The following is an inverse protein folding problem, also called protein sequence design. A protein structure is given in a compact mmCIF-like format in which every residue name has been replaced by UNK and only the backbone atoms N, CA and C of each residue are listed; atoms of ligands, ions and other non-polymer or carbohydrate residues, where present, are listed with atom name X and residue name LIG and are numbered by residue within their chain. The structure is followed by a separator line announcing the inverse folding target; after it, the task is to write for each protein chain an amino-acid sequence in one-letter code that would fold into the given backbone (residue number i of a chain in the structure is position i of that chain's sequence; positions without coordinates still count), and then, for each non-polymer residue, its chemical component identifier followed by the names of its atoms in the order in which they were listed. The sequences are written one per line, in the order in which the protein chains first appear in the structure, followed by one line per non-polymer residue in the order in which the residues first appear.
data_IF_781154883968
#
_entry.id   IF_781154883968
#
_cell.length_a   1.000
_cell.length_b   1.000
_cell.length_c   1.000
_cell.angle_alpha   90.00
_cell.angle_beta   90.00
_cell.angle_gamma   90.00
#
_symmetry.space_group_name_H-M   'P 1'
#
loop_
_entity.id
_entity.type
_entity.pdbx_description
1 polymer ?
#
# COMPACT_ATOMS: atom_id res chain seq x y z
N UNK A 1 -33.18 11.66 -36.72
CA UNK A 1 -32.66 11.30 -34.97
C UNK A 1 -32.07 10.80 -34.83
N UNK A 2 -30.49 10.51 -34.84
CA UNK A 2 -30.36 8.94 -34.89
C UNK A 2 -29.85 9.01 -32.92
N UNK A 3 -30.58 8.25 -32.69
CA UNK A 3 -30.06 7.03 -30.97
C UNK A 3 -28.90 7.04 -30.87
N UNK A 4 -27.63 7.53 -30.11
CA UNK A 4 -26.51 7.26 -30.01
C UNK A 4 -26.99 5.56 -29.08
N UNK A 5 -25.84 4.65 -29.89
CA UNK A 5 -26.21 3.61 -29.05
C UNK A 5 -24.77 3.72 -27.85
N UNK A 6 -24.73 3.49 -26.86
CA UNK A 6 -24.27 3.38 -25.55
C UNK A 6 -23.31 2.25 -25.94
N UNK A 7 -21.82 2.05 -26.24
CA UNK A 7 -20.84 1.46 -26.58
C UNK A 7 -21.12 0.43 -25.13
N UNK A 8 -20.50 -1.32 -24.96
CA UNK A 8 -20.13 -1.55 -23.90
C UNK A 8 -19.26 -1.19 -23.33
N UNK A 9 -19.78 -0.45 -21.78
CA UNK A 9 -18.99 0.03 -20.94
C UNK A 9 -17.67 -1.34 -20.51
N UNK A 10 -16.53 -0.05 -21.00
CA UNK A 10 -15.15 -1.12 -20.59
C UNK A 10 -15.15 -1.29 -18.85
N UNK A 11 -15.24 -2.81 -18.40
CA UNK A 11 -15.18 -3.15 -17.46
C UNK A 11 -13.94 -2.34 -16.25
N UNK A 12 -14.27 -1.22 -15.99
CA UNK A 12 -13.26 -0.62 -14.86
C UNK A 12 -12.60 -1.36 -14.31
N UNK A 13 -11.35 -1.27 -13.90
CA UNK A 13 -10.16 -2.23 -13.14
C UNK A 13 -10.38 -2.17 -11.98
N UNK A 14 -11.45 -1.61 -11.35
CA UNK A 14 -12.04 -0.99 -10.03
C UNK A 14 -13.19 -2.41 -9.90
N UNK A 15 -13.69 -2.52 -10.71
CA UNK A 15 -14.48 -3.49 -10.92
C UNK A 15 -13.93 -4.88 -10.60
N UNK A 16 -12.89 -5.19 -11.38
CA UNK A 16 -12.13 -6.24 -11.09
C UNK A 16 -12.02 -6.51 -9.59
N UNK A 17 -11.68 -5.49 -8.58
CA UNK A 17 -11.45 -5.67 -7.57
C UNK A 17 -12.39 -5.89 -6.69
N UNK A 18 -13.64 -5.88 -6.73
CA UNK A 18 -14.77 -6.34 -5.89
C UNK A 18 -15.11 -7.51 -5.36
N UNK A 19 -14.53 -8.72 -5.79
CA UNK A 19 -14.39 -9.76 -5.06
C UNK A 19 -13.37 -10.17 -4.13
N UNK A 20 -12.05 -9.23 -4.12
CA UNK A 20 -11.07 -8.65 -2.83
C UNK A 20 -10.94 -7.38 -1.85
N UNK A 21 -12.12 -6.93 -1.97
CA UNK A 21 -12.24 -5.76 -1.27
C UNK A 21 -12.04 -5.83 0.36
N UNK A 22 -12.46 -7.44 0.95
CA UNK A 22 -12.52 -7.06 2.11
C UNK A 22 -10.79 -7.94 2.34
N UNK A 23 -10.01 -8.25 1.41
CA UNK A 23 -8.83 -8.48 1.56
C UNK A 23 -8.06 -6.99 0.96
N UNK A 24 -8.15 -6.13 0.61
CA UNK A 24 -7.94 -5.15 0.58
C UNK A 24 -8.00 -4.11 1.52
N UNK A 25 -9.19 -3.85 2.40
CA UNK A 25 -9.48 -3.18 3.84
C UNK A 25 -8.78 -3.91 4.70
N UNK A 26 -8.51 -5.57 4.97
CA UNK A 26 -7.64 -5.77 5.84
C UNK A 26 -6.22 -5.36 6.01
N UNK A 27 -5.78 -5.42 4.56
CA UNK A 27 -4.35 -4.88 4.33
C UNK A 27 -4.13 -3.83 4.68
N UNK A 28 -5.07 -2.67 4.24
CA UNK A 28 -4.87 -1.05 4.40
C UNK A 28 -4.96 -1.04 5.84
N UNK A 29 -6.04 -1.90 6.35
CA UNK A 29 -5.79 -1.37 8.16
C UNK A 29 -5.03 -1.96 8.88
N UNK A 30 -4.01 -2.79 8.68
CA UNK A 30 -2.91 -3.29 9.26
C UNK A 30 -1.83 -2.62 8.54
N UNK A 31 -1.33 -1.97 7.58
CA UNK A 31 -0.70 -1.21 7.19
C UNK A 31 -0.69 0.29 7.73
N UNK A 32 -1.78 0.85 7.86
CA UNK A 32 -2.32 2.42 9.01
C UNK A 32 -1.52 2.11 10.14
N UNK A 33 -2.46 1.09 10.32
CA UNK A 33 -1.69 0.53 11.76
C UNK A 33 -0.09 0.67 12.41
N UNK A 34 0.59 -0.39 11.27
CA UNK A 34 1.71 -0.20 11.55
C UNK A 34 2.47 1.10 11.14
N UNK A 35 2.22 1.39 10.45
CA UNK A 35 2.67 3.09 9.97
C UNK A 35 2.46 4.15 11.03
N UNK A 36 0.69 4.28 11.44
CA UNK A 36 0.58 5.14 12.93
C UNK A 36 1.50 4.91 13.67
N UNK A 37 2.12 3.41 14.69
CA UNK A 37 2.71 3.54 15.41
C UNK A 37 4.14 3.87 15.23
N UNK A 38 4.49 3.52 13.71
CA UNK A 38 5.81 3.48 13.31
C UNK A 38 6.16 5.10 14.02
N UNK A 39 5.42 6.06 13.21
CA UNK A 39 5.45 7.32 13.40
C UNK A 39 5.43 8.16 14.76
N UNK A 40 4.99 7.33 15.63
CA UNK A 40 4.95 8.20 16.99
C UNK A 40 6.79 7.36 17.75
N UNK A 41 7.26 6.35 17.02
CA UNK A 41 8.83 6.11 17.53
C UNK A 41 9.65 7.08 18.01
N UNK A 42 9.60 8.02 17.00
CA UNK A 42 10.49 8.98 17.20
C UNK A 42 10.34 10.31 19.02
N UNK A 43 8.85 10.17 18.64
CA UNK A 43 8.26 10.85 20.10
C UNK A 43 8.87 10.30 20.99
N UNK A 44 8.55 8.97 21.43
CA UNK A 44 8.76 8.14 22.61
C UNK A 44 10.58 8.03 22.75
N UNK A 45 11.31 8.52 21.53
CA UNK A 45 12.61 8.79 21.68
C UNK A 45 12.62 9.78 22.71
N UNK A 46 12.48 11.05 21.81
CA UNK A 46 12.39 11.94 22.42
C UNK A 46 12.14 12.47 23.60
N UNK A 47 10.98 12.27 24.29
CA UNK A 47 10.38 12.18 25.14
C UNK A 47 11.62 10.86 26.58
N UNK A 48 12.18 10.58 25.94
CA UNK A 48 13.60 9.93 26.61
C UNK A 48 14.51 10.73 27.00
N UNK A 49 14.95 11.30 26.05
CA UNK A 49 15.81 12.64 25.77
C UNK A 49 15.60 13.38 27.00
N UNK A 50 14.29 14.34 27.14
CA UNK A 50 13.47 15.43 27.95
C UNK A 50 13.32 14.70 29.21
N UNK A 51 13.55 13.38 29.62
CA UNK A 51 13.45 12.66 30.94
C UNK A 51 14.50 13.10 31.37
N UNK A 52 15.71 12.64 30.72
CA UNK A 52 17.09 12.33 30.73
C UNK A 52 17.56 14.28 31.63
N UNK A 53 17.12 15.37 30.45
CA UNK A 53 17.51 16.24 30.92
C UNK A 53 17.04 17.18 31.98
N UNK A 54 15.56 16.62 32.43
CA UNK A 54 14.74 16.61 33.59
C UNK A 54 15.18 15.99 34.82
N UNK A 55 16.11 15.51 34.39
CA UNK A 55 16.73 14.39 35.83
C UNK A 55 15.49 13.90 36.41
N UNK A 56 14.31 13.12 35.67
CA UNK A 56 13.32 12.29 35.50
C UNK A 56 13.58 10.39 34.81
N UNK A 57 15.20 10.02 34.48
CA UNK A 57 15.78 9.77 33.40
C UNK A 57 14.89 8.06 34.21
N UNK A 58 13.83 7.45 33.80
CA UNK A 58 13.87 6.01 34.17
C UNK A 58 13.81 4.95 32.46
N UNK A 59 15.44 4.72 32.30
CA UNK A 59 15.44 4.02 31.25
C UNK A 59 14.61 2.67 31.11
N UNK A 60 14.43 2.19 31.92
CA UNK A 60 13.57 0.82 32.10
C UNK A 60 12.09 0.75 31.73
N UNK A 61 11.38 1.80 32.24
CA UNK A 61 10.26 2.65 31.48
C UNK A 61 9.91 2.84 29.75
N UNK A 62 11.32 3.95 29.56
CA UNK A 62 11.52 4.32 27.83
C UNK A 62 12.22 2.77 27.11
N UNK A 63 12.37 1.78 27.68
CA UNK A 63 12.66 0.67 26.98
C UNK A 63 11.79 -0.57 27.07
N UNK A 64 10.80 -0.10 27.91
CA UNK A 64 9.49 -1.09 28.01
C UNK A 64 8.41 -0.66 27.00
N UNK A 65 8.43 0.57 26.90
CA UNK A 65 7.24 1.63 26.12
C UNK A 65 7.73 1.22 24.82
N UNK A 66 9.31 1.36 24.09
CA UNK A 66 9.65 1.23 23.10
C UNK A 66 10.08 -0.27 22.39
N UNK A 67 10.32 -1.32 23.29
CA UNK A 67 10.29 -2.51 23.41
C UNK A 67 8.51 -3.05 22.47
N UNK A 68 7.70 -2.35 23.42
CA UNK A 68 6.75 -2.87 23.05
C UNK A 68 6.20 -2.24 21.71
N UNK A 69 6.18 -0.92 21.39
CA UNK A 69 6.21 0.07 20.19
C UNK A 69 6.53 -0.92 18.61
N UNK A 70 7.69 -1.53 19.23
CA UNK A 70 8.65 -2.19 18.35
C UNK A 70 7.47 -3.50 17.82
N UNK A 71 7.87 -4.25 18.91
CA UNK A 71 6.88 -5.24 19.01
C UNK A 71 5.78 -5.64 17.85
N UNK A 72 4.96 -4.32 17.94
CA UNK A 72 3.47 -3.90 17.94
C UNK A 72 3.73 -3.58 16.14
N UNK A 73 5.00 -2.82 15.94
CA UNK A 73 4.97 -2.44 14.68
C UNK A 73 5.35 -3.56 13.83
N UNK A 74 6.07 -4.48 14.31
CA UNK A 74 6.56 -6.04 13.37
C UNK A 74 5.80 -6.81 13.48
N UNK A 75 4.57 -7.00 14.56
CA UNK A 75 3.74 -7.74 14.43
C UNK A 75 2.97 -7.64 13.43
N UNK A 76 2.14 -6.30 13.16
CA UNK A 76 1.51 -5.77 12.05
C UNK A 76 1.84 -5.29 10.83
N UNK A 77 2.99 -5.06 10.73
CA UNK A 77 4.22 -5.57 9.37
C UNK A 77 3.82 -6.55 8.66
N UNK A 78 4.70 -7.67 9.74
CA UNK A 78 4.37 -8.92 9.88
C UNK A 78 3.07 -10.18 9.11
N UNK A 79 1.94 -9.39 9.80
CA UNK A 79 0.05 -9.61 9.49
C UNK A 79 0.00 -8.67 8.03
N UNK A 80 0.53 -7.85 8.03
CA UNK A 80 -0.01 -6.96 6.57
C UNK A 80 1.01 -7.94 5.63
N UNK A 81 1.83 -8.14 5.39
CA UNK A 81 2.68 -9.01 4.61
C UNK A 81 2.15 -10.26 4.61
N UNK A 82 2.15 -11.03 5.41
CA UNK A 82 1.38 -12.11 4.79
C UNK A 82 0.26 -12.25 3.70
N UNK A 83 -1.01 -11.18 4.86
CA UNK A 83 -2.13 -10.90 3.74
C UNK A 83 -2.03 -10.45 2.43
N UNK A 84 -0.74 -9.49 2.23
CA UNK A 84 -0.51 -8.94 0.94
C UNK A 84 -0.01 -9.83 -0.32
N UNK A 85 1.08 -10.67 0.23
CA UNK A 85 1.37 -12.09 -0.65
C UNK A 85 0.27 -12.70 -0.91
N UNK A 86 -0.74 -13.01 0.17
CA UNK A 86 -1.76 -14.06 0.17
C UNK A 86 -2.83 -13.44 -1.39
N UNK A 87 -3.08 -11.87 -0.41
CA UNK A 87 -4.24 -11.26 -1.65
C UNK A 87 -3.78 -11.21 -2.95
N UNK A 88 -2.22 -10.99 -3.22
CA UNK A 88 -1.05 -11.10 -4.32
C UNK A 88 -1.77 -12.32 -5.34
N UNK A 89 -1.08 -13.50 -4.89
CA UNK A 89 -1.36 -14.65 -5.44
C UNK A 89 -2.90 -15.37 -5.66
N UNK A 90 -3.31 -15.19 -4.50
CA UNK A 90 -4.97 -15.55 -5.10
C UNK A 90 -5.57 -14.73 -6.33
N UNK A 91 -5.45 -13.14 -5.98
CA UNK A 91 -5.65 -12.36 -7.65
C UNK A 91 -5.03 -13.05 -8.95
N UNK A 92 -3.73 -13.19 -8.40
CA UNK A 92 -3.37 -13.74 -9.67
C UNK A 92 -3.64 -14.97 -10.32
N UNK A 93 -3.94 -16.14 -9.65
CA UNK A 93 -4.50 -17.07 -9.47
C UNK A 93 -5.97 -17.02 -10.45
N UNK A 94 -6.40 -16.68 -9.52
CA UNK A 94 -8.11 -16.17 -9.95
C UNK A 94 -8.07 -16.12 -11.67
N UNK A 95 -7.60 -14.86 -11.89
CA UNK A 95 -7.10 -14.21 -13.19
C UNK A 95 -6.45 -15.37 -13.98
N UNK A 96 -5.50 -15.82 -13.57
CA UNK A 96 -5.19 -16.56 -14.64
C UNK A 96 -5.85 -18.00 -15.05
N UNK A 97 -6.86 -18.26 -13.86
CA UNK A 97 -7.71 -19.69 -14.02
C UNK A 97 -8.87 -19.14 -14.91
N UNK A 98 -9.27 -17.89 -15.08
CA UNK A 98 -10.08 -17.51 -15.43
C UNK A 98 -9.89 -17.25 -16.92
N UNK A 99 -8.87 -16.37 -17.63
CA UNK A 99 -8.29 -15.97 -18.82
C UNK A 99 -7.85 -17.64 -19.43
N UNK A 100 -7.12 -18.51 -18.68
CA UNK A 100 -7.12 -19.74 -19.33
C UNK A 100 -7.99 -20.54 -19.75
N UNK A 101 -8.98 -20.43 -18.83
CA UNK A 101 -10.38 -20.90 -19.26
C UNK A 101 -11.15 -20.68 -20.82
N UNK A 102 -11.25 -19.09 -20.39
CA UNK A 102 -11.54 -18.42 -22.02
C UNK A 102 -10.97 -18.67 -22.90
N UNK A 103 -9.47 -18.86 -23.00
CA UNK A 103 -8.42 -19.50 -24.30
C UNK A 103 -8.69 -20.77 -24.67
N UNK A 104 -8.93 -21.56 -23.40
CA UNK A 104 -9.48 -23.03 -24.24
C UNK A 104 -10.68 -23.32 -24.88
N UNK A 105 -11.82 -22.47 -24.44
CA UNK A 105 -12.86 -22.17 -25.45
C UNK A 105 -13.11 -21.59 -26.97
N UNK A 106 -11.71 -21.07 -26.84
CA UNK A 106 -11.72 -20.23 -28.52
C UNK A 106 -11.42 -21.51 -29.33
N UNK A 107 -11.67 -21.38 -30.25
CA UNK A 107 -11.38 -21.85 -31.86
C UNK A 107 -9.91 -21.84 -32.14
N UNK A 108 -9.30 -22.47 -32.59
CA UNK A 108 -7.86 -22.56 -32.89
C UNK A 108 -7.52 -21.08 -34.23
N UNK A 109 -8.45 -21.14 -34.82
CA UNK A 109 -8.38 -19.44 -36.15
C UNK A 109 -8.29 -18.76 -35.14
N UNK A 110 -9.29 -18.06 -34.31
CA UNK A 110 -9.24 -17.43 -33.14
C UNK A 110 -7.62 -16.81 -32.81
N UNK A 111 -7.26 -17.84 -31.73
CA UNK A 111 -5.85 -18.24 -31.41
C UNK A 111 -4.29 -18.02 -31.85
N UNK A 112 -4.94 -18.18 -33.18
CA UNK A 112 -3.71 -17.92 -34.37
C UNK A 112 -4.12 -16.40 -34.50
N UNK A 113 -5.09 -15.58 -34.95
CA UNK A 113 -5.77 -14.42 -35.48
C UNK A 113 -5.13 -13.44 -33.99
N UNK A 114 -5.31 -13.82 -33.25
CA UNK A 114 -4.60 -13.46 -31.64
C UNK A 114 -3.24 -13.46 -31.66
N UNK A 115 -2.76 -13.90 -31.78
CA UNK A 115 -1.19 -14.33 -31.35
C UNK A 115 -1.12 -15.14 -30.42
N UNK A 116 -0.64 -16.29 -30.40
CA UNK A 116 -0.36 -17.06 -28.75
C UNK A 116 0.77 -16.26 -28.25
N UNK A 117 1.82 -15.73 -28.25
CA UNK A 117 2.69 -15.10 -27.34
C UNK A 117 1.69 -13.87 -26.69
N UNK A 118 0.88 -13.02 -27.02
CA UNK A 118 0.12 -12.18 -26.67
C UNK A 118 -0.84 -12.96 -25.85
N UNK A 119 -1.40 -13.60 -26.31
CA UNK A 119 -2.38 -14.52 -25.13
C UNK A 119 -1.38 -14.91 -24.24
N UNK A 120 -0.03 -15.23 -24.33
CA UNK A 120 0.68 -15.88 -22.88
C UNK A 120 0.99 -14.55 -22.00
N UNK A 121 1.13 -13.20 -23.12
CA UNK A 121 1.86 -12.13 -21.98
C UNK A 121 0.49 -11.65 -21.21
N UNK A 122 -0.41 -12.16 -21.72
CA UNK A 122 -1.93 -11.31 -20.83
C UNK A 122 -1.79 -12.67 -19.97
N UNK A 123 -1.87 -13.79 -20.02
CA UNK A 123 -1.82 -14.74 -18.57
C UNK A 123 -0.57 -14.56 -17.79
N UNK A 124 0.34 -14.12 -18.01
CA UNK A 124 1.24 -13.71 -17.48
C UNK A 124 2.08 -12.32 -16.84
N UNK A 125 2.28 -11.38 -17.49
CA UNK A 125 2.70 -10.19 -17.11
C UNK A 125 1.67 -9.47 -16.70
N UNK A 126 0.73 -9.52 -17.36
CA UNK A 126 -0.63 -8.36 -17.71
C UNK A 126 -1.03 -9.12 -16.06
N UNK A 127 -1.38 -10.42 -15.59
CA UNK A 127 -1.87 -10.93 -14.66
C UNK A 127 -1.06 -10.26 -13.16
N UNK A 128 0.20 -10.32 -13.92
CA UNK A 128 1.21 -9.78 -12.63
C UNK A 128 1.26 -8.21 -12.23
N UNK A 129 1.25 -7.52 -13.19
CA UNK A 129 0.85 -6.09 -12.98
C UNK A 129 -0.21 -5.86 -12.39
N UNK A 130 -1.20 -6.85 -12.42
CA UNK A 130 -2.55 -6.26 -11.94
C UNK A 130 -2.21 -6.54 -10.39
N UNK A 131 -1.81 -8.01 -10.11
CA UNK A 131 -1.24 -8.53 -8.87
C UNK A 131 -0.93 -7.80 -8.11
N UNK A 132 0.32 -7.14 -8.60
CA UNK A 132 1.32 -5.72 -7.90
C UNK A 132 0.56 -4.56 -7.74
N UNK A 133 -0.52 -3.98 -8.55
CA UNK A 133 -1.47 -3.51 -8.37
C UNK A 133 -2.45 -3.15 -7.19
N UNK A 134 -2.77 -4.71 -6.59
CA UNK A 134 -4.33 -4.68 -5.92
C UNK A 134 -3.20 -4.48 -4.47
N UNK A 135 -1.97 -5.22 -4.50
CA UNK A 135 -1.97 -5.54 -3.29
C UNK A 135 -0.49 -4.81 -2.74
N UNK A 136 0.29 -4.48 -3.96
CA UNK A 136 1.41 -3.24 -3.12
C UNK A 136 1.33 -1.82 -3.68
N UNK A 137 0.51 -1.83 -4.84
CA UNK A 137 0.44 -0.03 -5.31
C UNK A 137 -0.34 0.51 -4.66
N UNK A 138 -1.80 0.08 -4.29
CA UNK A 138 -2.53 0.81 -3.13
C UNK A 138 -2.44 0.89 -2.13
N UNK A 139 -1.71 -0.03 -1.31
CA UNK A 139 -1.00 -0.56 0.19
C UNK A 139 -0.11 1.00 0.62
N UNK A 140 1.14 0.74 -0.55
CA UNK A 140 2.14 1.83 -1.04
C UNK A 140 1.30 3.01 -1.14
N UNK A 141 0.66 3.59 -2.06
CA UNK A 141 0.17 5.31 -1.83
C UNK A 141 -0.61 5.22 -0.68
N UNK A 142 -1.57 4.88 0.19
CA UNK A 142 -2.19 4.94 0.87
C UNK A 142 -1.24 5.10 1.88
N UNK A 143 -0.52 4.53 2.50
CA UNK A 143 0.81 4.45 3.13
C UNK A 143 1.57 5.63 3.28
N UNK A 144 2.15 6.13 1.93
CA UNK A 144 2.59 6.96 1.59
C UNK A 144 1.53 8.25 1.95
N UNK A 145 0.81 8.76 1.74
CA UNK A 145 -0.25 9.46 2.20
C UNK A 145 -0.64 10.01 3.50
N UNK A 146 -0.85 8.82 4.24
CA UNK A 146 -0.62 8.42 5.63
C UNK A 146 0.57 8.91 6.35
N UNK A 147 1.42 8.49 5.72
CA UNK A 147 2.67 9.00 6.59
C UNK A 147 3.21 10.79 6.56
N UNK A 148 3.25 11.25 5.07
CA UNK A 148 2.96 12.25 4.73
C UNK A 148 2.25 12.92 5.80
N UNK A 149 0.85 13.21 5.30
CA UNK A 149 0.04 13.47 6.66
C UNK A 149 0.21 13.43 7.72
N UNK A 150 0.27 12.38 8.50
CA UNK A 150 0.63 12.38 9.74
C UNK A 150 1.89 12.59 10.03
N UNK A 151 2.95 12.55 9.40
CA UNK A 151 4.33 13.41 9.82
C UNK A 151 4.10 14.79 10.18
N UNK A 152 3.18 15.20 9.20
CA UNK A 152 3.23 16.59 9.19
C UNK A 152 2.70 17.04 10.21
N UNK A 153 1.71 16.63 10.60
CA UNK A 153 0.82 16.58 11.77
C UNK A 153 1.30 17.00 13.03
N UNK A 154 2.36 15.46 13.24
CA UNK A 154 3.61 15.47 14.26
C UNK A 154 4.26 16.35 14.42
N UNK A 155 4.79 16.74 13.79
CA UNK A 155 5.76 18.02 13.49
C UNK A 155 5.01 19.35 13.95
N UNK A 156 4.10 19.66 13.02
CA UNK A 156 3.08 20.63 13.35
C UNK A 156 3.15 21.25 14.79
N UNK A 157 2.55 20.21 15.35
CA UNK A 157 2.47 19.91 17.27
C UNK A 157 3.33 19.97 17.82
N UNK A 158 4.48 19.75 17.24
CA UNK A 158 5.82 19.52 17.98
C UNK A 158 6.52 21.34 17.98
N UNK A 159 6.50 22.06 16.59
CA UNK A 159 7.26 22.88 16.64
C UNK A 159 6.89 23.63 15.08
N UNK A 160 5.86 24.00 15.28
CA UNK A 160 4.89 24.81 13.91
C UNK A 160 5.84 26.00 12.93
N UNK A 161 6.82 26.64 13.74
CA UNK A 161 8.17 27.34 12.99
C UNK A 161 8.81 26.64 12.16
N UNK A 162 9.57 25.73 12.68
CA UNK A 162 10.36 24.42 12.23
C UNK A 162 9.62 23.53 11.70
N UNK A 163 8.28 23.03 11.60
CA UNK A 163 7.66 22.39 10.37
C UNK A 163 7.42 23.02 9.49
N UNK A 164 7.15 24.28 9.27
CA UNK A 164 7.18 24.93 8.38
C UNK A 164 8.05 25.56 7.48
N UNK A 165 9.19 25.42 8.05
CA UNK A 165 10.31 25.31 7.08
C UNK A 165 10.82 24.17 6.83
N UNK A 166 10.44 23.12 7.24
CA UNK A 166 10.71 22.09 6.92
C UNK A 166 9.99 21.83 5.60
N UNK A 167 8.51 21.83 5.78
CA UNK A 167 7.73 21.89 4.31
C UNK A 167 8.19 22.52 3.37
N UNK A 168 8.53 23.32 3.42
CA UNK A 168 9.21 24.47 2.68
C UNK A 168 10.28 24.15 1.54
N UNK A 169 11.33 23.51 2.23
CA UNK A 169 12.68 23.05 1.76
C UNK A 169 12.43 21.80 1.09
N UNK A 170 11.61 20.36 1.27
CA UNK A 170 11.89 19.72 1.24
C UNK A 170 11.51 19.68 -0.57
N UNK A 171 9.93 20.30 -0.92
CA UNK A 171 10.00 19.97 -2.13
C UNK A 171 11.45 20.80 -3.11
N UNK A 172 11.54 21.87 -2.89
CA UNK A 172 12.77 22.76 -3.50
C UNK A 172 13.42 22.04 -3.99
N UNK A 173 14.54 20.57 -2.90
CA UNK A 173 15.38 19.76 -2.84
C UNK A 173 15.28 19.40 -3.84
N UNK A 174 14.39 18.33 -3.78
CA UNK A 174 14.17 17.54 -4.47
C UNK A 174 13.82 17.29 -6.32
N UNK A 175 13.14 19.24 -5.94
CA UNK A 175 13.07 19.47 -7.65
C UNK A 175 14.70 19.95 -8.63
N UNK A 176 15.88 20.00 -7.56
CA UNK A 176 17.07 20.60 -8.22
C UNK A 176 17.85 19.74 -8.33
N UNK A 177 17.55 18.21 -8.89
CA UNK A 177 18.36 17.54 -9.44
C UNK A 177 17.57 17.03 -10.49
#
# INVERSE_FOLDING_TARGET
MRKASSGPRKPSIFSLLKPYKGLIILLLFFALISNGVNLLLPKIVANGIDAYTNGNFDINAILIKFSVAILFVFLFTFLQSIIQTYASEKVARDLRTQLADQISRQSNAYIEQANPSKLLTNLTADVDSIKLFIAQAIVSITSSIFIIIGASILLLSINWKLALAIIIILPKYWTAD
#
